data_IF_269231925629
#
_entry.id   IF_269231925629
#
_cell.length_a   1.000
_cell.length_b   1.000
_cell.length_c   1.000
_cell.angle_alpha   90.00
_cell.angle_beta   90.00
_cell.angle_gamma   90.00
#
_symmetry.space_group_name_H-M   'P 1'
#
loop_
_entity.id
_entity.type
_entity.pdbx_description
1 polymer ?
#
# COMPACT_ATOMS: atom_id res chain seq x y z
N UNK A 1 6.89 -7.24 -12.94
CA UNK A 1 7.19 -5.91 -11.81
C UNK A 1 6.25 -5.44 -11.00
N UNK A 2 6.49 -4.95 -9.95
CA UNK A 2 5.84 -4.47 -8.90
C UNK A 2 5.06 -2.76 -8.73
N UNK A 3 4.15 -3.95 -7.77
CA UNK A 3 3.29 -2.06 -8.31
C UNK A 3 2.38 -1.94 -6.73
N UNK A 4 3.13 -0.97 -5.90
CA UNK A 4 2.58 -0.57 -4.45
C UNK A 4 1.45 0.67 -4.72
N UNK A 5 0.60 0.33 -4.43
CA UNK A 5 -0.77 1.57 -3.95
C UNK A 5 -0.97 2.18 -2.89
N UNK A 6 -0.51 3.53 -2.76
CA UNK A 6 -0.51 4.60 -1.39
C UNK A 6 -1.46 5.33 -1.47
N UNK A 7 -2.28 5.59 -0.69
CA UNK A 7 -3.61 6.19 -0.66
C UNK A 7 -3.53 7.38 0.42
N UNK A 8 -4.39 8.73 -0.13
CA UNK A 8 -4.17 10.11 0.09
C UNK A 8 -5.03 9.69 1.51
N UNK A 9 -4.81 11.13 2.15
CA UNK A 9 -5.33 11.45 3.52
C UNK A 9 -7.05 11.27 3.81
N UNK A 10 -7.53 10.85 4.39
CA UNK A 10 -8.61 10.92 4.44
C UNK A 10 -9.50 9.56 3.75
N UNK A 11 -8.58 9.08 3.05
CA UNK A 11 -9.30 7.64 2.20
C UNK A 11 -8.60 6.24 2.69
N UNK A 12 -8.94 4.95 2.19
CA UNK A 12 -8.33 3.92 2.30
C UNK A 12 -7.79 3.02 1.45
N UNK A 13 -6.94 2.27 1.38
CA UNK A 13 -6.49 1.15 0.92
C UNK A 13 -7.40 0.45 0.03
N UNK A 14 -9.05 1.00 0.09
CA UNK A 14 -10.25 0.15 -0.71
C UNK A 14 -10.34 0.77 -2.02
N UNK A 15 -9.73 2.28 -2.02
CA UNK A 15 -10.37 3.25 -3.01
C UNK A 15 -9.21 2.57 -4.55
N UNK A 16 -8.05 2.06 -4.35
CA UNK A 16 -7.97 0.89 -5.29
C UNK A 16 -8.16 -0.35 -5.78
N UNK A 17 -9.40 -0.72 -5.48
CA UNK A 17 -9.93 -2.32 -5.61
C UNK A 17 -9.73 -2.39 -7.50
N UNK A 18 -10.68 -1.44 -8.04
CA UNK A 18 -10.97 -1.62 -9.34
C UNK A 18 -9.18 -1.60 -10.38
N UNK A 19 -8.71 -0.59 -9.50
CA UNK A 19 -7.42 -0.73 -10.30
C UNK A 19 -6.22 -1.41 -10.18
N UNK A 20 -6.33 -2.02 -8.57
CA UNK A 20 -5.39 -3.14 -8.48
C UNK A 20 -5.63 -4.62 -9.23
N UNK A 21 -6.92 -4.50 -9.61
CA UNK A 21 -7.36 -5.54 -10.49
C UNK A 21 -7.06 -5.60 -11.55
N UNK A 22 -7.28 -4.50 -12.34
CA UNK A 22 -6.82 -4.17 -13.61
C UNK A 22 -5.21 -4.28 -13.99
N UNK A 23 -3.87 -4.01 -13.20
CA UNK A 23 -2.87 -3.95 -13.09
C UNK A 23 -2.67 -5.50 -12.42
N UNK A 24 -2.76 -6.08 -11.71
CA UNK A 24 -3.02 -7.70 -11.52
C UNK A 24 -3.01 -8.49 -13.27
N UNK A 25 -4.11 -8.46 -13.16
CA UNK A 25 -4.83 -8.83 -14.55
C UNK A 25 -3.52 -8.30 -15.97
N UNK A 26 -2.69 -7.57 -15.97
CA UNK A 26 -1.47 -7.12 -16.62
C UNK A 26 -0.21 -7.79 -16.11
N UNK A 27 -0.11 -8.49 -15.49
CA UNK A 27 0.73 -9.21 -14.86
C UNK A 27 1.88 -8.42 -13.77
N UNK A 28 1.35 -7.17 -13.33
CA UNK A 28 1.43 -6.97 -12.25
C UNK A 28 1.49 -7.43 -10.94
N UNK A 29 2.61 -7.54 -10.47
CA UNK A 29 2.30 -7.86 -8.38
C UNK A 29 1.98 -6.80 -7.85
N UNK A 30 0.67 -6.61 -7.35
CA UNK A 30 -0.02 -5.70 -6.78
C UNK A 30 0.07 -5.82 -5.63
N UNK A 31 -0.32 -4.19 -4.72
CA UNK A 31 0.20 -4.52 -3.34
C UNK A 31 -0.59 -2.95 -2.92
N UNK A 32 -1.95 -2.78 -2.04
CA UNK A 32 -1.75 -1.62 -1.30
C UNK A 32 -1.42 -1.64 0.09
N UNK A 33 -1.18 -0.47 0.41
CA UNK A 33 -0.76 -0.52 1.84
C UNK A 33 -1.95 0.35 2.79
N UNK A 34 -2.01 0.17 3.79
CA UNK A 34 -2.81 0.72 5.08
C UNK A 34 -2.11 1.95 5.75
N UNK A 35 -2.38 2.94 5.46
CA UNK A 35 -1.27 4.36 6.01
C UNK A 35 -1.70 3.97 7.72
N UNK A 36 -0.85 4.68 8.45
CA UNK A 36 -1.11 4.33 9.89
C UNK A 36 -1.85 5.26 10.46
N UNK A 37 -2.55 4.97 11.08
CA UNK A 37 -4.19 5.90 11.26
C UNK A 37 -5.67 6.08 10.72
N UNK A 38 -5.29 4.84 9.41
CA UNK A 38 -6.70 5.12 8.79
C UNK A 38 -7.01 3.77 9.00
N UNK A 39 -8.22 3.37 8.70
CA UNK A 39 -9.09 2.08 8.56
C UNK A 39 -9.32 1.70 9.96
N UNK A 40 -9.24 2.33 11.05
CA UNK A 40 -9.28 2.32 12.05
C UNK A 40 -10.66 3.14 12.84
N UNK A 41 -10.35 4.18 14.16
CA UNK A 41 -11.01 5.28 14.22
C UNK A 41 -10.80 6.21 13.95
N UNK A 42 -10.95 7.58 14.38
CA UNK A 42 -10.72 8.78 13.49
C UNK A 42 -9.91 9.31 14.61
N UNK A 43 -9.87 9.32 15.77
CA UNK A 43 -8.85 9.31 16.76
C UNK A 43 -7.59 9.28 16.64
N UNK A 44 -7.16 7.75 16.49
CA UNK A 44 -5.97 7.08 15.85
C UNK A 44 -5.07 8.16 15.10
N UNK A 45 -5.83 9.15 14.35
CA UNK A 45 -4.45 10.08 13.21
C UNK A 45 -3.94 11.27 14.11
N UNK A 46 -4.30 11.28 15.14
CA UNK A 46 -3.95 12.54 16.10
C UNK A 46 -2.63 12.44 16.50
N UNK A 47 -1.95 11.32 16.46
CA UNK A 47 -0.86 11.54 17.20
C UNK A 47 0.35 10.65 15.91
N UNK A 48 -0.44 10.62 14.69
CA UNK A 48 0.37 9.77 13.81
C UNK A 48 1.10 11.05 12.66
N UNK A 49 2.41 10.75 12.91
CA UNK A 49 3.42 11.70 11.89
C UNK A 49 3.52 11.25 10.70
N UNK A 50 3.99 12.19 9.99
CA UNK A 50 4.44 11.84 8.14
C UNK A 50 5.82 10.80 8.25
N UNK A 51 6.78 10.68 9.48
CA UNK A 51 7.89 9.96 9.25
C UNK A 51 6.98 8.73 9.30
N UNK A 52 5.99 7.88 9.91
CA UNK A 52 4.90 7.19 10.06
C UNK A 52 4.87 6.21 8.89
N UNK A 53 4.32 7.39 8.11
CA UNK A 53 3.91 6.91 6.56
C UNK A 53 5.02 6.53 5.67
N UNK A 54 5.77 7.29 5.49
CA UNK A 54 7.00 7.20 4.78
C UNK A 54 7.53 6.29 5.17
N UNK A 55 8.09 5.97 6.14
CA UNK A 55 8.52 4.33 6.91
C UNK A 55 7.81 3.34 6.66
N UNK A 56 6.73 3.13 6.65
CA UNK A 56 5.72 1.53 6.16
C UNK A 56 5.63 2.18 4.93
N UNK A 57 5.78 2.72 3.67
CA UNK A 57 5.76 2.71 2.25
C UNK A 57 7.36 2.69 1.80
N UNK A 58 8.62 2.82 2.39
CA UNK A 58 9.67 2.23 2.34
C UNK A 58 10.00 0.80 2.93
N UNK A 59 9.40 0.52 3.55
CA UNK A 59 9.34 -1.09 4.07
C UNK A 59 8.30 -1.88 3.36
N UNK A 60 7.32 -1.33 2.56
CA UNK A 60 6.37 -1.99 1.59
C UNK A 60 7.47 -2.16 0.27
N UNK A 61 8.05 -0.78 0.04
CA UNK A 61 8.40 -0.95 -1.49
C UNK A 61 9.54 -1.79 -1.43
N UNK A 62 10.78 -1.96 0.14
CA UNK A 62 11.49 -2.90 -0.02
C UNK A 62 11.22 -4.18 0.15
N UNK A 63 9.96 -5.03 0.49
CA UNK A 63 9.46 -6.02 0.36
C UNK A 63 9.39 -6.25 -1.17
N UNK A 64 8.77 -5.29 -2.05
CA UNK A 64 8.32 -6.40 -3.63
C UNK A 64 9.91 -6.71 -3.86
N UNK A 65 11.30 -6.39 -3.34
CA UNK A 65 12.45 -6.50 -3.88
C UNK A 65 12.78 -8.54 -3.70
N UNK A 66 11.78 -8.93 -2.67
CA UNK A 66 11.92 -10.51 -2.11
C UNK A 66 11.24 -11.70 -2.98
N UNK A 67 10.30 -10.82 -3.13
CA UNK A 67 9.07 -12.10 -3.86
C UNK A 67 7.87 -11.91 -4.97
N UNK A 68 9.57 -11.46 -5.90
CA UNK A 68 9.08 -12.22 -7.75
C UNK A 68 8.93 -13.46 -7.39
N UNK A 69 8.21 -14.11 -8.04
CA UNK A 69 7.61 -15.78 -8.14
C UNK A 69 8.60 -16.04 -8.93
N UNK A 70 10.07 -17.00 -8.25
CA UNK A 70 10.56 -17.58 -9.11
C UNK A 70 9.64 -18.19 -10.24
N UNK A 71 10.20 -18.38 -11.67
CA UNK A 71 9.08 -18.73 -12.61
C UNK A 71 8.54 -19.70 -12.63
N UNK A 72 7.29 -20.70 -12.87
CA UNK A 72 6.97 -21.43 -13.81
C UNK A 72 6.76 -21.29 -15.20
#
# INVERSE_FOLDING_TARGET
GGVLLVHGLGDSAWSFHDVAQTLAAQGYLVRTVLLPGHGTKPEDMLDVRLEQWQQVVREQAQQELVQAPDEL
#
